data_IF_625423292047
#
_entry.id   IF_625423292047
#
_cell.length_a   1.000
_cell.length_b   1.000
_cell.length_c   1.000
_cell.angle_alpha   90.00
_cell.angle_beta   90.00
_cell.angle_gamma   90.00
#
_symmetry.space_group_name_H-M   'P 1'
#
loop_
_entity.id
_entity.type
_entity.pdbx_description
1 polymer ?
#
# COMPACT_ATOMS: atom_id res chain seq x y z
N UNK A 1 10.57 14.98 -33.15
CA UNK A 1 10.17 15.81 -32.06
C UNK A 1 9.09 15.01 -31.05
N UNK A 2 8.17 14.40 -31.67
CA UNK A 2 7.33 13.61 -30.85
C UNK A 2 7.58 12.17 -30.19
N UNK A 3 8.86 11.58 -31.32
CA UNK A 3 9.83 10.57 -30.49
C UNK A 3 10.68 11.00 -29.41
N UNK A 4 11.24 12.41 -29.89
CA UNK A 4 11.89 12.65 -28.64
C UNK A 4 11.36 12.89 -27.01
N UNK A 5 9.94 13.37 -27.00
CA UNK A 5 9.00 13.62 -25.85
C UNK A 5 8.78 12.39 -25.41
N UNK A 6 8.04 10.54 -26.39
CA UNK A 6 8.36 10.10 -25.81
C UNK A 6 9.29 9.00 -25.06
N UNK A 7 10.67 9.16 -25.93
CA UNK A 7 11.80 8.70 -25.34
C UNK A 7 12.19 9.13 -24.16
N UNK A 8 12.08 10.67 -24.11
CA UNK A 8 12.35 11.57 -22.42
C UNK A 8 11.19 10.91 -21.44
N UNK A 9 9.55 10.85 -21.95
CA UNK A 9 8.89 10.19 -20.97
C UNK A 9 9.73 8.98 -20.51
N UNK A 10 9.76 7.92 -21.01
CA UNK A 10 10.03 6.31 -20.68
C UNK A 10 11.17 6.72 -19.70
N UNK A 11 12.61 7.48 -19.82
CA UNK A 11 13.98 7.38 -19.76
C UNK A 11 13.41 7.78 -18.22
N UNK A 12 12.66 9.15 -18.23
CA UNK A 12 12.30 9.54 -16.54
C UNK A 12 11.60 8.83 -15.90
N UNK A 13 10.47 7.89 -16.55
CA UNK A 13 9.56 7.06 -15.82
C UNK A 13 10.93 5.99 -15.25
N UNK A 14 11.60 5.36 -16.35
CA UNK A 14 12.88 4.24 -15.95
C UNK A 14 13.33 4.73 -14.65
N UNK A 15 14.13 5.68 -14.58
CA UNK A 15 14.77 6.26 -13.32
C UNK A 15 14.05 6.63 -12.23
N UNK A 16 12.44 6.91 -12.12
CA UNK A 16 11.55 7.13 -10.91
C UNK A 16 11.45 5.47 -10.59
N UNK A 17 11.31 4.66 -11.65
CA UNK A 17 11.13 3.38 -11.34
C UNK A 17 12.35 2.65 -10.16
N UNK A 18 13.93 3.01 -10.69
CA UNK A 18 14.89 2.72 -10.33
C UNK A 18 15.40 3.33 -9.30
N UNK A 19 14.77 4.56 -9.02
CA UNK A 19 15.02 5.03 -7.66
C UNK A 19 14.07 4.60 -6.35
N UNK A 20 13.16 4.60 -7.25
CA UNK A 20 12.22 3.76 -6.16
C UNK A 20 12.54 2.32 -5.52
N UNK A 21 13.24 1.69 -6.84
CA UNK A 21 13.60 0.57 -6.12
C UNK A 21 15.18 0.47 -5.80
N UNK A 22 15.33 1.51 -5.86
CA UNK A 22 16.74 1.66 -5.10
C UNK A 22 16.71 2.38 -3.39
N UNK A 23 15.32 2.85 -3.76
CA UNK A 23 15.14 3.21 -1.79
C UNK A 23 14.42 2.18 -1.03
N UNK A 24 13.93 1.24 -1.57
CA UNK A 24 13.47 -0.06 -1.29
C UNK A 24 13.99 -1.19 -1.12
N UNK A 25 15.26 -1.19 -1.91
CA UNK A 25 16.33 -2.59 -1.80
C UNK A 25 17.01 -2.64 -0.14
N UNK A 26 17.37 -1.67 0.52
CA UNK A 26 17.88 -1.35 1.50
C UNK A 26 17.51 -1.07 2.81
N UNK A 27 15.93 -0.84 2.80
CA UNK A 27 15.18 -1.05 3.72
C UNK A 27 14.70 -2.28 4.23
N UNK A 28 14.80 -2.55 5.61
CA UNK A 28 13.85 -3.36 6.53
C UNK A 28 12.38 -2.99 6.37
N UNK A 29 11.52 -3.94 5.91
CA UNK A 29 10.18 -3.37 5.76
C UNK A 29 9.40 -4.38 6.27
N UNK A 30 7.75 -3.58 6.65
CA UNK A 30 7.25 -4.38 7.64
C UNK A 30 6.14 -3.97 6.68
N UNK A 31 5.40 -5.18 6.03
CA UNK A 31 3.86 -4.99 5.40
C UNK A 31 2.83 -5.59 6.21
N UNK A 32 1.46 -4.56 6.18
CA UNK A 32 0.07 -4.64 6.67
C UNK A 32 -0.71 -5.01 5.43
N UNK A 33 -1.19 -5.92 5.13
CA UNK A 33 -1.83 -5.77 3.82
C UNK A 33 -2.90 -7.46 4.07
N UNK A 34 -3.53 -7.19 3.03
CA UNK A 34 -4.43 -8.58 3.25
C UNK A 34 -4.20 -9.68 3.21
N UNK A 35 -4.64 -10.22 4.09
CA UNK A 35 -4.52 -12.01 4.45
C UNK A 35 -3.99 -12.81 3.34
N UNK A 36 -4.93 -12.73 2.10
CA UNK A 36 -4.22 -13.66 0.84
C UNK A 36 -3.61 -12.76 0.23
N UNK A 37 -3.09 -11.62 0.67
CA UNK A 37 -1.55 -11.39 -0.13
C UNK A 37 -0.31 -12.27 -0.81
N UNK A 38 -0.31 -12.33 -1.88
CA UNK A 38 1.09 -13.60 -2.57
C UNK A 38 2.42 -12.56 -2.54
N UNK A 39 3.01 -12.75 -1.19
CA UNK A 39 4.40 -11.33 -1.36
C UNK A 39 5.72 -11.90 -2.34
N UNK A 40 5.50 -13.34 -3.15
CA UNK A 40 6.24 -13.94 -3.76
C UNK A 40 6.84 -12.87 -5.23
N UNK A 41 5.68 -12.11 -5.07
CA UNK A 41 5.89 -11.06 -6.66
C UNK A 41 6.34 -9.93 -6.48
N UNK A 42 6.94 -9.55 -5.20
CA UNK A 42 7.05 -8.17 -4.73
C UNK A 42 8.34 -7.79 -4.87
N UNK A 43 8.74 -6.97 -5.34
CA UNK A 43 10.16 -6.81 -5.80
C UNK A 43 11.18 -6.06 -4.99
N UNK A 44 10.43 -6.33 -3.59
CA UNK A 44 11.60 -6.09 -2.08
C UNK A 44 11.00 -7.24 -1.17
N UNK A 45 12.05 -7.42 -0.19
CA UNK A 45 11.83 -8.53 0.69
C UNK A 45 11.33 -7.68 2.42
N UNK A 46 10.19 -8.35 2.51
CA UNK A 46 9.22 -7.88 4.08
C UNK A 46 9.76 -8.97 5.00
N UNK A 47 10.13 -8.74 6.31
CA UNK A 47 10.67 -8.99 7.06
C UNK A 47 9.54 -9.39 8.12
N UNK A 48 8.41 -8.40 8.04
CA UNK A 48 7.13 -9.37 8.53
C UNK A 48 5.83 -9.06 7.81
N UNK A 49 5.36 -9.64 8.07
CA UNK A 49 3.86 -9.45 7.24
C UNK A 49 2.85 -9.53 8.33
N UNK A 50 1.97 -8.49 8.49
CA UNK A 50 0.68 -7.95 9.44
C UNK A 50 -0.41 -8.61 8.94
N UNK A 51 -1.43 -9.41 8.86
CA UNK A 51 -2.68 -9.91 8.00
C UNK A 51 -3.80 -8.70 8.88
N UNK A 52 -4.45 -8.59 7.67
CA UNK A 52 -5.31 -7.82 8.07
C UNK A 52 -7.28 -8.71 6.78
N UNK A 53 -7.76 -8.82 7.67
CA UNK A 53 -9.05 -9.50 6.90
C UNK A 53 -10.30 -8.13 6.20
N UNK A 54 -11.37 -9.09 6.03
CA UNK A 54 -12.46 -7.64 5.26
C UNK A 54 -13.10 -7.25 6.51
N UNK A 55 -13.10 -5.87 6.49
CA UNK A 55 -13.83 -4.76 7.28
C UNK A 55 -12.71 -4.82 8.96
N UNK A 56 -11.50 -4.35 7.81
CA UNK A 56 -10.24 -4.96 9.25
C UNK A 56 -10.48 -3.52 10.01
N UNK A 57 -10.98 -2.37 10.12
CA UNK A 57 -11.31 -1.38 10.81
C UNK A 57 -11.98 -1.86 12.10
N UNK A 58 -12.73 -3.01 11.83
CA UNK A 58 -13.71 -3.32 13.04
C UNK A 58 -12.67 -4.80 13.58
N UNK A 59 -12.42 -5.46 12.59
CA UNK A 59 -11.76 -6.99 13.09
C UNK A 59 -10.38 -7.04 13.07
N UNK A 60 -9.54 -5.61 12.81
CA UNK A 60 -8.52 -6.27 13.05
C UNK A 60 -7.59 -4.81 14.04
N UNK A 61 -8.07 -4.21 14.45
CA UNK A 61 -8.16 -2.90 15.35
C UNK A 61 -7.00 -3.48 16.43
N UNK A 62 -7.15 -4.80 16.70
CA UNK A 62 -6.18 -5.36 17.75
C UNK A 62 -4.70 -5.43 17.41
N UNK A 63 -4.56 -5.24 16.23
CA UNK A 63 -2.92 -5.13 15.17
C UNK A 63 -2.19 -4.04 15.65
N UNK A 64 -3.10 -3.12 16.62
CA UNK A 64 -2.39 -1.76 16.47
C UNK A 64 -1.40 -2.45 17.94
N UNK A 65 -1.86 -2.85 18.83
CA UNK A 65 -1.56 -3.38 20.02
C UNK A 65 -0.49 -4.82 20.14
N UNK A 66 -0.64 -5.85 18.82
CA UNK A 66 0.01 -6.80 18.42
C UNK A 66 1.51 -6.00 17.55
N UNK A 67 1.03 -4.67 17.03
CA UNK A 67 2.52 -4.72 16.09
C UNK A 67 3.48 -3.51 17.03
N UNK A 68 3.07 -2.93 17.94
CA UNK A 68 3.27 -2.07 18.86
C UNK A 68 4.26 -3.14 19.98
N UNK A 69 3.48 -4.13 20.67
CA UNK A 69 4.74 -5.39 20.95
C UNK A 69 5.61 -6.07 20.40
N UNK A 70 5.06 -6.36 19.09
CA UNK A 70 6.29 -7.12 18.00
C UNK A 70 7.39 -5.94 17.80
N UNK A 71 7.59 -4.74 18.12
CA UNK A 71 8.22 -3.55 17.50
C UNK A 71 9.10 -3.13 18.93
N UNK A 72 8.29 -3.78 20.31
CA UNK A 72 9.19 -3.80 21.30
C UNK A 72 9.99 -5.20 21.57
N UNK A 73 9.58 -6.38 21.58
CA UNK A 73 10.06 -7.49 21.65
C UNK A 73 11.52 -7.52 20.88
N UNK A 74 11.26 -7.06 19.64
CA UNK A 74 12.58 -6.98 18.43
C UNK A 74 13.13 -5.52 18.41
N UNK A 75 12.96 -5.08 19.13
CA UNK A 75 14.01 -3.45 18.89
C UNK A 75 13.70 -2.90 17.82
N UNK A 76 12.83 -3.15 16.62
CA UNK A 76 12.52 -2.67 15.47
C UNK A 76 12.83 -0.95 15.67
N UNK A 77 14.20 -0.24 14.36
CA UNK A 77 14.10 0.52 14.57
C UNK A 77 14.44 0.72 13.02
N UNK A 78 14.82 2.15 12.45
CA UNK A 78 14.84 2.32 11.29
C UNK A 78 13.98 1.59 10.32
N UNK A 79 12.95 1.05 10.49
CA UNK A 79 12.12 0.04 9.38
C UNK A 79 11.08 1.11 8.66
N UNK A 80 10.48 0.60 7.61
CA UNK A 80 9.86 1.15 6.89
C UNK A 80 8.56 0.06 7.02
N UNK A 81 7.25 1.06 7.88
CA UNK A 81 6.14 0.07 7.26
C UNK A 81 5.21 0.81 6.55
N UNK A 82 4.74 -0.27 5.37
CA UNK A 82 3.75 -0.69 4.29
C UNK A 82 1.99 -0.51 4.98
N UNK A 83 1.66 0.83 4.75
CA UNK A 83 0.35 0.00 5.11
C UNK A 83 -0.81 -0.04 3.98
N UNK A 84 -1.70 -1.33 3.20
CA UNK A 84 -2.71 -1.55 2.29
C UNK A 84 -3.22 -1.71 3.27
N UNK A 85 -4.29 -1.27 4.08
CA UNK A 85 -5.08 -1.34 5.13
C UNK A 85 -6.44 -0.40 5.47
N UNK A 86 -7.02 0.08 4.25
CA UNK A 86 -8.07 1.02 4.13
C UNK A 86 -7.82 1.99 5.18
N UNK A 87 -8.86 2.57 5.80
CA UNK A 87 -8.76 3.68 6.87
C UNK A 87 -7.81 3.11 7.89
N UNK A 88 -7.93 1.61 8.35
CA UNK A 88 -7.09 1.26 9.57
C UNK A 88 -5.42 1.83 9.41
N UNK A 89 -5.09 2.09 8.18
CA UNK A 89 -3.96 2.58 7.55
C UNK A 89 -3.55 3.83 8.37
N UNK A 90 -4.32 4.80 8.47
CA UNK A 90 -4.37 6.27 9.63
C UNK A 90 -4.07 5.96 10.15
N UNK A 91 -4.81 5.33 11.22
CA UNK A 91 -5.01 4.74 12.67
C UNK A 91 -3.82 3.84 12.69
N UNK A 92 -3.09 3.51 12.42
CA UNK A 92 -2.08 2.62 12.73
C UNK A 92 -0.77 3.35 12.42
N UNK A 93 -1.13 4.44 11.10
CA UNK A 93 0.67 5.27 10.96
C UNK A 93 0.55 6.17 12.23
N UNK A 94 -0.39 7.15 12.96
CA UNK A 94 -0.71 7.56 13.83
C UNK A 94 -0.22 6.66 15.12
N UNK A 95 -0.90 5.81 15.15
CA UNK A 95 -0.36 5.43 16.88
C UNK A 95 1.12 4.70 16.61
N UNK A 96 1.60 4.74 15.90
CA UNK A 96 2.90 4.10 15.70
C UNK A 96 3.65 5.17 15.40
N UNK A 97 3.41 6.18 14.86
CA UNK A 97 4.50 7.28 15.10
C UNK A 97 4.57 7.74 16.35
N UNK A 98 3.88 8.25 17.09
CA UNK A 98 3.38 9.02 18.22
C UNK A 98 4.26 8.06 19.04
N UNK A 99 5.14 6.94 19.32
CA UNK A 99 5.22 6.11 20.34
C UNK A 99 6.61 5.93 19.38
N UNK A 100 6.69 5.45 18.51
CA UNK A 100 7.95 4.83 17.80
C UNK A 100 8.57 5.80 16.38
N UNK A 101 9.01 7.20 16.66
CA UNK A 101 8.79 8.00 15.68
C UNK A 101 10.94 7.85 14.91
N UNK A 102 11.48 7.09 15.66
CA UNK A 102 12.27 6.41 14.87
C UNK A 102 12.31 5.27 13.60
N UNK A 103 10.91 4.59 13.20
CA UNK A 103 10.87 4.04 11.99
C UNK A 103 9.77 5.19 10.75
N UNK A 104 9.80 4.58 9.96
CA UNK A 104 8.55 5.17 8.86
C UNK A 104 7.50 4.59 8.60
N UNK A 105 6.17 5.36 8.49
CA UNK A 105 5.13 4.82 8.09
C UNK A 105 4.36 5.59 6.64
N UNK A 106 4.17 4.51 6.13
CA UNK A 106 4.01 5.18 4.73
C UNK A 106 2.39 4.11 4.25
N UNK A 107 1.08 4.93 4.02
CA UNK A 107 -0.04 4.34 3.29
C UNK A 107 0.18 4.84 1.87
N UNK A 108 -0.04 3.25 1.44
CA UNK A 108 0.19 3.07 0.38
C UNK A 108 -1.29 2.59 -0.41
N UNK A 109 -2.04 2.50 0.27
CA UNK A 109 -3.78 2.28 -0.40
C UNK A 109 -3.38 0.51 -1.33
N UNK A 110 -4.10 0.77 -2.42
CA UNK A 110 -4.30 -0.42 -3.01
C UNK A 110 -3.24 -0.50 -4.05
N UNK A 111 -2.05 0.33 -3.80
CA UNK A 111 -0.85 0.56 -4.67
C UNK A 111 -0.11 -0.96 -5.28
N UNK A 112 0.26 -1.91 -4.62
CA UNK A 112 0.75 -2.68 -4.23
C UNK A 112 -0.29 -3.97 -5.09
N UNK A 113 -1.62 -3.78 -5.20
CA UNK A 113 -2.49 -4.52 -5.06
C UNK A 113 -2.21 -5.84 -6.00
N UNK A 114 -1.16 -5.28 -7.63
CA UNK A 114 -1.37 -6.16 -8.56
C UNK A 114 0.04 -6.59 -8.30
N UNK A 115 1.07 -6.42 -7.60
CA UNK A 115 1.95 -7.31 -7.12
C UNK A 115 1.96 -8.23 -6.03
N UNK A 116 0.59 -8.06 -5.67
CA UNK A 116 0.24 -8.96 -4.30
C UNK A 116 -0.89 -10.00 -4.36
N UNK A 117 -1.24 -9.89 -6.05
CA UNK A 117 -1.85 -11.26 -6.19
C UNK A 117 -3.77 -11.40 -5.78
N UNK A 118 -4.00 -9.82 -5.78
CA UNK A 118 -4.88 -9.48 -4.99
C UNK A 118 -5.88 -9.06 -6.26
N UNK A 119 -7.21 -10.06 -6.32
CA UNK A 119 -8.14 -9.88 -8.04
C UNK A 119 -9.13 -8.65 -7.83
N UNK A 120 -9.28 -8.53 -6.56
CA UNK A 120 -10.57 -7.38 -6.12
C UNK A 120 -10.04 -6.24 -6.24
N UNK A 121 -8.45 -5.81 -6.47
CA UNK A 121 -7.88 -4.48 -6.99
C UNK A 121 -8.96 -4.07 -8.19
N UNK A 122 -8.60 -4.54 -9.16
CA UNK A 122 -9.70 -4.35 -10.30
C UNK A 122 -10.82 -4.02 -10.28
N UNK A 123 -11.84 -4.60 -9.70
CA UNK A 123 -12.88 -4.43 -9.18
C UNK A 123 -13.30 -3.17 -8.54
N UNK A 124 -12.79 -3.05 -7.67
CA UNK A 124 -13.02 -1.54 -6.92
C UNK A 124 -12.70 -0.04 -7.75
N UNK A 125 -12.26 -0.17 -8.23
CA UNK A 125 -11.83 1.31 -9.36
C UNK A 125 -12.30 1.09 -10.56
N UNK A 126 -12.71 0.02 -11.24
CA UNK A 126 -13.58 -0.01 -12.58
C UNK A 126 -14.78 1.41 -12.52
N UNK A 127 -15.24 1.94 -11.59
CA UNK A 127 -16.21 3.02 -11.55
C UNK A 127 -15.12 4.28 -11.78
N UNK A 128 -13.87 4.57 -11.85
CA UNK A 128 -12.84 5.29 -11.93
C UNK A 128 -13.05 5.48 -13.58
N UNK A 129 -12.52 4.52 -14.16
CA UNK A 129 -12.66 3.89 -15.47
C UNK A 129 -14.24 4.69 -16.27
N UNK A 130 -14.86 4.38 -15.28
CA UNK A 130 -16.10 5.37 -16.31
C UNK A 130 -16.58 6.03 -16.42
N UNK A 131 -16.34 6.88 -14.75
CA UNK A 131 -15.48 8.27 -14.87
C UNK A 131 -14.47 9.19 -16.22
N UNK A 132 -13.15 8.41 -15.97
CA UNK A 132 -12.63 8.70 -16.55
C UNK A 132 -12.97 8.91 -18.36
N UNK A 133 -13.35 7.41 -18.42
CA UNK A 133 -14.11 7.28 -19.93
C UNK A 133 -15.13 8.38 -20.45
N UNK A 134 -16.39 8.96 -19.61
CA UNK A 134 -17.43 9.68 -19.50
C UNK A 134 -16.99 10.33 -17.82
N UNK A 135 -16.44 11.80 -18.33
CA UNK A 135 -16.62 13.06 -17.26
C UNK A 135 -18.07 13.73 -17.00
N UNK A 136 -18.62 13.83 -18.05
CA UNK A 136 -19.94 14.57 -18.31
C UNK A 136 -21.32 13.50 -17.55
N UNK A 137 -20.91 12.18 -17.23
CA UNK A 137 -22.06 11.28 -17.14
C UNK A 137 -21.59 10.14 -16.41
N UNK A 138 -20.97 11.14 -14.53
CA UNK A 138 -20.29 10.24 -13.47
C UNK A 138 -21.28 9.21 -13.22
N UNK A 139 -20.81 7.68 -13.21
CA UNK A 139 -21.77 6.72 -12.41
C UNK A 139 -22.11 7.07 -11.53
N UNK A 140 -23.90 7.00 -11.15
CA UNK A 140 -24.80 7.12 -9.61
C UNK A 140 -24.19 6.98 -8.76
N UNK A 141 -23.91 7.59 -7.62
CA UNK A 141 -24.09 7.54 -6.35
C UNK A 141 -23.76 6.28 -5.37
N UNK A 142 -24.47 5.46 -6.34
CA UNK A 142 -25.38 4.20 -5.74
C UNK A 142 -25.03 3.05 -6.60
N UNK A 143 -23.73 3.61 -7.22
CA UNK A 143 -22.64 2.05 -7.50
C UNK A 143 -21.71 1.77 -6.44
N UNK A 144 -21.96 0.91 -5.51
CA UNK A 144 -21.79 0.41 -4.64
C UNK A 144 -20.25 0.10 -4.70
N UNK A 145 -19.96 1.84 -3.84
CA UNK A 145 -18.25 1.95 -3.79
C UNK A 145 -17.79 1.67 -2.45
N UNK A 146 -18.39 0.77 -1.95
CA UNK A 146 -18.43 0.29 -0.55
C UNK A 146 -18.45 -1.13 -0.12
N UNK A 147 -18.93 -2.45 -1.00
CA UNK A 147 -19.39 -3.98 -0.97
C UNK A 147 -17.88 -4.51 -1.48
#
# INVERSE_FOLDING_TARGET
MLFDILLSFTIVSLFILLYCFILFINKKIVLISNEKSDLSKLPFSVIKHFKIGNNCMVNSYYLIDEIKQWIEDNNITDTLFLFSASSLSNLLGYELYKKYDNNQYLDIGSSLGPFLGLEGWKATRTYLNVYWSNPSNPPSQEADIWN
#
